data_IF_450866383635
#
_entry.id   IF_450866383635
#
_cell.length_a   1.000
_cell.length_b   1.000
_cell.length_c   1.000
_cell.angle_alpha   90.00
_cell.angle_beta   90.00
_cell.angle_gamma   90.00
#
_symmetry.space_group_name_H-M   'P 1'
#
loop_
_entity.id
_entity.type
_entity.pdbx_description
1 polymer ?
#
# COMPACT_ATOMS: atom_id res chain seq x y z
N UNK A 1 -0.26 24.77 -34.91
CA UNK A 1 -0.57 23.83 -35.64
C UNK A 1 1.00 22.90 -35.63
N UNK A 2 1.46 21.78 -34.98
CA UNK A 2 0.21 20.89 -33.93
C UNK A 2 1.62 20.61 -33.45
N UNK A 3 0.67 19.49 -31.97
CA UNK A 3 1.63 18.98 -31.38
C UNK A 3 2.64 17.80 -31.47
N UNK A 4 4.03 17.73 -30.44
CA UNK A 4 4.37 16.59 -30.40
C UNK A 4 3.86 15.60 -29.56
N UNK A 5 3.66 14.66 -29.60
CA UNK A 5 2.81 13.63 -29.49
C UNK A 5 3.26 13.54 -27.96
N UNK A 6 2.63 13.15 -26.73
CA UNK A 6 2.98 11.86 -25.84
C UNK A 6 3.15 10.95 -26.04
N UNK A 7 4.18 10.46 -25.61
CA UNK A 7 4.47 8.60 -25.80
C UNK A 7 3.54 8.45 -24.52
N UNK A 8 2.67 7.72 -24.68
CA UNK A 8 1.69 6.75 -23.67
C UNK A 8 2.20 5.38 -23.80
N UNK A 9 3.22 4.83 -22.63
CA UNK A 9 3.48 3.83 -22.45
C UNK A 9 2.71 2.66 -22.75
N UNK A 10 2.20 1.89 -23.13
CA UNK A 10 1.66 1.02 -23.69
C UNK A 10 1.45 0.09 -22.56
N UNK A 11 0.33 0.48 -21.73
CA UNK A 11 -0.43 -0.37 -20.76
C UNK A 11 -0.73 -2.07 -20.74
N UNK A 12 0.62 -2.69 -19.80
CA UNK A 12 0.94 -4.05 -20.54
C UNK A 12 -0.49 -5.12 -20.26
N UNK A 13 -0.58 -5.92 -21.55
CA UNK A 13 -2.05 -6.47 -21.12
C UNK A 13 -2.39 -7.43 -19.81
N UNK A 14 -1.16 -7.86 -19.16
CA UNK A 14 -1.46 -8.27 -17.96
C UNK A 14 -2.25 -7.40 -16.96
N UNK A 15 -1.62 -6.23 -16.88
CA UNK A 15 -2.31 -5.45 -15.81
C UNK A 15 -3.69 -5.22 -16.03
N UNK A 16 -4.10 -5.41 -17.24
CA UNK A 16 -5.81 -5.00 -18.07
C UNK A 16 -6.38 -6.12 -17.48
N UNK A 17 -5.47 -7.35 -17.55
CA UNK A 17 -6.55 -8.80 -16.62
C UNK A 17 -6.41 -9.04 -15.48
N UNK A 18 -5.39 -8.03 -14.59
CA UNK A 18 -5.39 -7.98 -12.94
C UNK A 18 -6.58 -7.18 -12.69
N UNK A 19 -6.66 -5.91 -13.42
CA UNK A 19 -7.76 -4.97 -13.64
C UNK A 19 -9.34 -5.28 -13.46
N UNK A 20 -9.66 -6.23 -14.85
CA UNK A 20 -10.81 -7.38 -14.60
C UNK A 20 -10.73 -8.35 -13.55
N UNK A 21 -10.16 -9.17 -12.74
CA UNK A 21 -10.06 -10.29 -12.50
C UNK A 21 -10.32 -9.22 -10.93
N UNK A 22 -9.96 -8.43 -10.08
CA UNK A 22 -10.31 -7.24 -9.26
C UNK A 22 -11.41 -5.98 -9.44
N UNK A 23 -12.17 -6.44 -10.10
CA UNK A 23 -13.45 -5.58 -10.53
C UNK A 23 -14.73 -5.51 -9.21
N UNK A 24 -14.93 -6.63 -8.83
CA UNK A 24 -16.16 -6.59 -7.76
C UNK A 24 -15.47 -6.92 -6.75
N UNK A 25 -16.27 -6.61 -5.18
CA UNK A 25 -15.98 -6.73 -4.06
C UNK A 25 -15.62 -7.56 -2.88
N UNK A 26 -14.87 -7.04 -2.52
CA UNK A 26 -13.94 -8.28 -1.49
C UNK A 26 -14.44 -9.63 -1.44
N UNK A 27 -15.77 -9.59 -0.64
CA UNK A 27 -16.46 -10.73 -0.18
C UNK A 27 -16.77 -11.56 -1.19
N UNK A 28 -17.28 -11.36 -2.72
CA UNK A 28 -17.62 -11.99 -3.73
C UNK A 28 -16.22 -13.03 -3.67
N UNK A 29 -15.17 -13.05 -3.35
CA UNK A 29 -14.21 -13.47 -4.22
C UNK A 29 -13.61 -15.40 -3.56
N UNK A 30 -14.44 -15.53 -2.28
CA UNK A 30 -13.86 -16.42 -1.77
C UNK A 30 -11.89 -16.53 -1.28
N UNK A 31 -11.93 -17.62 -1.04
CA UNK A 31 -10.41 -18.24 -1.14
C UNK A 31 -10.06 -18.58 -2.31
N UNK A 32 -9.68 -17.96 -3.49
CA UNK A 32 -9.29 -18.41 -4.63
C UNK A 32 -8.03 -18.19 -5.06
N UNK A 33 -6.90 -19.30 -5.17
CA UNK A 33 -5.78 -18.71 -5.47
C UNK A 33 -5.31 -18.17 -6.39
N UNK A 34 -6.06 -17.87 -8.01
CA UNK A 34 -6.13 -16.85 -8.55
C UNK A 34 -6.05 -15.16 -8.67
N UNK A 35 -7.10 -15.53 -7.55
CA UNK A 35 -7.39 -14.07 -6.73
C UNK A 35 -5.95 -13.29 -5.95
N UNK A 36 -5.77 -14.04 -4.79
CA UNK A 36 -4.47 -14.61 -4.02
C UNK A 36 -3.14 -14.16 -5.15
N UNK A 37 -2.68 -14.63 -5.89
CA UNK A 37 -2.06 -14.08 -6.93
C UNK A 37 -2.27 -13.03 -7.60
N UNK A 38 -3.45 -12.34 -8.23
CA UNK A 38 -3.74 -11.46 -8.76
C UNK A 38 -3.49 -9.81 -8.11
N UNK A 39 -3.83 -10.10 -6.56
CA UNK A 39 -3.46 -9.54 -5.45
C UNK A 39 -2.30 -9.12 -4.74
N UNK A 40 -1.11 -10.24 -4.88
CA UNK A 40 0.69 -10.24 -4.76
C UNK A 40 0.80 -10.02 -5.96
N UNK A 41 0.83 -9.13 -7.50
CA UNK A 41 1.41 -9.30 -8.19
C UNK A 41 0.86 -7.56 -8.20
N UNK A 42 -0.39 -7.09 -8.13
CA UNK A 42 -0.64 -5.70 -7.82
C UNK A 42 0.11 -5.18 -6.92
N UNK A 43 -0.05 -5.85 -5.41
CA UNK A 43 1.13 -5.26 -4.41
C UNK A 43 2.72 -5.22 -4.48
N UNK A 44 3.23 -5.95 -5.08
CA UNK A 44 4.37 -5.92 -5.54
C UNK A 44 4.59 -4.74 -6.64
N UNK A 45 3.48 -4.52 -7.65
CA UNK A 45 3.47 -3.48 -8.91
C UNK A 45 3.53 -2.32 -7.97
N UNK A 46 2.75 -2.36 -7.12
CA UNK A 46 2.55 -1.21 -5.86
C UNK A 46 4.40 -0.53 -4.86
N UNK A 47 4.24 -1.37 -4.64
CA UNK A 47 5.79 -1.32 -3.81
C UNK A 47 6.76 -1.27 -4.99
N UNK A 48 6.83 -1.70 -6.44
CA UNK A 48 8.11 -1.28 -7.28
C UNK A 48 7.85 0.40 -7.26
N UNK A 49 6.78 0.82 -7.62
CA UNK A 49 6.74 2.43 -8.13
C UNK A 49 6.74 3.24 -6.53
N UNK A 50 6.22 3.10 -5.86
CA UNK A 50 6.35 3.47 -4.09
C UNK A 50 8.10 3.41 -3.92
N UNK A 51 8.90 2.19 -4.20
CA UNK A 51 10.24 2.36 -4.05
C UNK A 51 10.89 3.60 -4.84
N UNK A 52 10.67 3.39 -6.60
CA UNK A 52 11.27 4.32 -7.31
C UNK A 52 10.89 5.94 -6.75
N UNK A 53 9.74 5.95 -6.45
CA UNK A 53 9.22 7.13 -5.82
C UNK A 53 9.52 7.85 -4.62
N UNK A 54 10.07 7.22 -3.64
CA UNK A 54 10.85 7.80 -2.29
C UNK A 54 12.53 7.47 -2.81
N UNK A 55 12.60 6.79 -3.51
CA UNK A 55 14.22 6.62 -3.80
C UNK A 55 14.52 7.85 -4.88
N UNK A 56 13.91 7.99 -5.89
CA UNK A 56 14.12 9.33 -6.92
C UNK A 56 13.99 10.86 -6.23
N UNK A 57 13.17 10.88 -5.25
CA UNK A 57 12.79 12.11 -5.04
C UNK A 57 13.33 12.57 -3.33
N UNK A 58 13.29 13.55 -2.56
CA UNK A 58 13.43 13.94 -1.13
C UNK A 58 12.51 13.77 -0.58
N UNK A 59 12.44 12.77 0.24
CA UNK A 59 10.63 11.99 0.94
C UNK A 59 9.94 13.51 1.68
N UNK A 60 10.91 13.95 1.96
CA UNK A 60 10.07 15.34 3.15
C UNK A 60 9.52 16.24 2.26
N UNK A 61 9.32 16.01 0.74
CA UNK A 61 8.85 17.15 -0.01
C UNK A 61 7.54 16.39 -0.33
N UNK A 62 7.77 14.54 -0.31
CA UNK A 62 6.79 13.50 -1.18
C UNK A 62 5.34 13.71 -0.21
N UNK A 63 4.16 14.04 -0.82
CA UNK A 63 2.93 13.87 -0.10
C UNK A 63 2.27 12.69 -0.81
N UNK A 64 1.59 11.68 -0.25
CA UNK A 64 0.94 10.42 -0.61
C UNK A 64 -0.28 10.59 -0.90
N UNK A 65 -0.76 11.11 0.33
CA UNK A 65 -2.25 11.66 0.30
C UNK A 65 -2.49 13.04 0.50
N UNK A 66 -3.81 13.55 0.89
CA UNK A 66 -4.43 15.02 0.85
C UNK A 66 -4.25 15.34 2.29
N UNK A 67 -4.01 14.07 2.98
CA UNK A 67 -4.47 14.03 5.05
C UNK A 67 -3.46 13.46 5.33
N UNK A 68 -2.34 13.58 4.97
CA UNK A 68 -0.88 12.98 5.40
C UNK A 68 -0.71 13.57 6.96
N UNK A 69 -0.56 14.72 6.65
CA UNK A 69 -0.53 15.04 8.56
C UNK A 69 -1.45 14.91 9.57
N UNK A 70 -2.69 14.82 8.91
CA UNK A 70 -3.74 14.07 9.60
C UNK A 70 -3.76 12.35 9.89
N UNK A 71 -3.33 11.94 9.34
CA UNK A 71 -2.79 10.60 9.38
C UNK A 71 -1.67 10.32 10.04
N UNK A 72 -0.74 11.19 10.48
CA UNK A 72 0.73 10.92 10.85
C UNK A 72 0.06 11.06 12.46
N UNK A 73 -0.74 12.55 12.91
CA UNK A 73 -0.91 12.89 14.35
C UNK A 73 -2.09 11.73 14.84
N UNK A 74 -3.02 11.08 13.98
CA UNK A 74 -4.17 10.18 14.81
C UNK A 74 -3.05 8.62 14.74
N UNK A 75 -1.91 8.55 14.29
CA UNK A 75 -1.15 7.24 14.26
C UNK A 75 -0.30 7.48 15.50
N UNK A 76 0.32 9.01 15.21
CA UNK A 76 1.01 8.94 16.77
C UNK A 76 -0.17 9.31 17.93
N UNK A 77 -1.11 9.39 17.95
CA UNK A 77 -1.83 8.96 19.45
C UNK A 77 -1.97 7.81 19.62
N UNK A 78 -2.56 7.01 18.40
CA UNK A 78 -3.29 5.21 18.81
C UNK A 78 -1.54 4.95 19.13
N UNK A 79 -0.42 4.94 18.29
CA UNK A 79 0.99 4.51 18.24
C UNK A 79 1.96 4.96 18.90
N UNK A 80 1.87 5.81 19.43
CA UNK A 80 3.05 6.64 20.53
C UNK A 80 4.20 6.06 20.24
N UNK A 81 4.68 4.77 20.57
CA UNK A 81 5.61 3.94 20.90
C UNK A 81 6.21 3.35 20.38
N UNK A 82 5.18 3.09 19.05
CA UNK A 82 5.71 2.16 17.66
C UNK A 82 6.80 2.67 16.66
N UNK A 83 7.53 1.86 16.52
CA UNK A 83 8.96 1.92 16.28
C UNK A 83 8.60 2.10 14.59
N UNK A 84 9.18 2.69 13.79
CA UNK A 84 8.93 3.48 12.20
C UNK A 84 9.70 2.76 11.58
N UNK A 85 11.36 2.59 12.22
CA UNK A 85 12.46 2.74 11.13
C UNK A 85 12.96 0.96 11.16
N UNK A 86 12.29 0.35 11.80
CA UNK A 86 12.31 -1.35 12.36
C UNK A 86 11.03 -1.82 13.23
N UNK A 87 10.15 -2.10 12.39
CA UNK A 87 9.07 -2.59 12.45
C UNK A 87 9.11 -3.98 12.81
N UNK A 88 7.97 -4.58 14.01
CA UNK A 88 8.04 -5.88 14.44
C UNK A 88 6.75 -6.38 13.93
N UNK A 89 6.49 -7.43 12.84
CA UNK A 89 5.84 -7.77 12.70
C UNK A 89 4.67 -8.42 13.89
N UNK A 90 4.40 -8.44 14.92
CA UNK A 90 3.94 -9.07 15.56
C UNK A 90 2.95 -7.54 16.21
N UNK A 91 3.57 -6.48 16.10
CA UNK A 91 3.12 -5.11 16.22
C UNK A 91 1.88 -4.70 15.40
N UNK A 92 1.86 -5.66 14.08
CA UNK A 92 1.05 -5.76 13.60
C UNK A 92 -0.02 -6.25 12.28
N UNK A 93 0.45 -7.59 13.24
CA UNK A 93 -0.58 -8.93 12.91
C UNK A 93 -1.05 -9.93 14.28
N UNK A 94 -0.61 -9.64 15.36
CA UNK A 94 -1.41 -10.06 16.52
C UNK A 94 -2.70 -9.67 16.59
N UNK A 95 -3.40 -10.13 17.16
CA UNK A 95 -5.11 -9.97 17.10
C UNK A 95 -5.36 -8.40 17.82
N UNK A 96 -4.35 -8.36 18.89
CA UNK A 96 -4.61 -7.31 19.69
C UNK A 96 -4.17 -5.93 18.70
N UNK A 97 -2.67 -6.14 17.73
CA UNK A 97 -2.64 -5.36 17.04
C UNK A 97 -3.50 -4.74 15.78
N UNK A 98 -4.40 -5.95 15.52
CA UNK A 98 -5.66 -5.62 14.40
C UNK A 98 -7.12 -4.95 15.25
N UNK A 99 -7.24 -5.20 16.45
CA UNK A 99 -7.54 -4.38 17.08
C UNK A 99 -7.61 -2.63 16.88
N UNK A 100 -6.28 -2.45 16.97
CA UNK A 100 -6.08 -0.92 17.10
C UNK A 100 -5.69 -0.71 15.67
N UNK A 101 -5.18 -1.18 15.03
CA UNK A 101 -5.47 -0.89 13.26
C UNK A 101 -6.87 -1.02 12.90
N UNK A 102 -7.48 -1.91 13.11
CA UNK A 102 -8.85 -1.62 11.86
C UNK A 102 -9.38 -0.37 12.35
N UNK A 103 -10.46 -0.29 13.35
CA UNK A 103 -10.27 1.37 13.86
C UNK A 103 -9.91 2.60 13.60
N UNK A 104 -8.32 2.33 13.69
CA UNK A 104 -7.47 3.57 12.99
C UNK A 104 -7.63 3.61 11.33
N UNK A 105 -7.54 2.50 10.42
CA UNK A 105 -7.99 2.98 8.84
C UNK A 105 -9.27 3.04 8.88
N UNK A 106 -10.46 2.58 9.45
CA UNK A 106 -11.88 3.37 9.40
C UNK A 106 -12.22 4.47 9.80
N UNK A 107 -11.13 5.36 10.27
CA UNK A 107 -11.09 6.89 10.41
C UNK A 107 -11.34 7.75 9.16
N UNK A 108 -10.29 6.82 8.37
CA UNK A 108 -10.19 7.54 7.09
C UNK A 108 -11.08 6.81 5.82
N UNK A 109 -11.82 5.94 6.02
CA UNK A 109 -13.39 5.85 5.19
C UNK A 109 -14.02 6.89 4.50
N UNK A 110 -13.80 6.77 3.27
CA UNK A 110 -14.73 7.77 2.64
C UNK A 110 -13.76 9.27 2.08
N UNK A 111 -12.80 9.16 3.18
CA UNK A 111 -11.51 10.22 3.57
C UNK A 111 -10.20 10.25 2.25
N UNK A 112 -10.02 8.54 2.13
CA UNK A 112 -9.02 8.02 1.77
C UNK A 112 -9.32 6.80 0.79
N UNK A 113 -9.64 7.03 -0.23
CA UNK A 113 -9.96 6.25 -1.48
C UNK A 113 -9.93 5.02 -1.12
N UNK A 114 -8.57 4.22 -1.23
CA UNK A 114 -8.69 3.20 -0.76
C UNK A 114 -7.85 2.62 0.15
N UNK A 115 -8.36 2.73 1.21
CA UNK A 115 -8.08 2.92 2.94
C UNK A 115 -7.43 1.27 3.47
N UNK A 116 -8.58 0.65 2.87
CA UNK A 116 -8.04 -0.84 2.99
C UNK A 116 -7.79 -1.80 1.61
N UNK A 117 -6.74 -0.81 1.17
CA UNK A 117 -6.21 -1.80 0.26
C UNK A 117 -4.68 -2.35 0.04
N UNK A 118 -4.55 -3.60 -0.05
CA UNK A 118 -3.41 -4.23 0.58
C UNK A 118 -2.22 -4.36 -0.11
N UNK A 119 -1.15 -3.35 0.81
CA UNK A 119 0.47 -3.61 0.17
C UNK A 119 1.15 -4.47 0.55
N UNK A 120 2.36 -4.02 0.07
CA UNK A 120 3.65 -4.66 0.34
C UNK A 120 4.10 -3.39 1.44
N UNK A 121 4.82 -3.64 2.81
CA UNK A 121 5.35 -3.08 4.12
C UNK A 121 6.55 -3.06 4.17
N UNK A 122 7.66 -2.85 3.97
CA UNK A 122 8.78 -2.71 4.53
C UNK A 122 9.18 -3.10 6.00
N UNK A 123 9.74 -3.95 6.49
CA UNK A 123 10.09 -4.07 7.81
C UNK A 123 11.06 -3.25 8.64
N UNK A 124 12.12 -3.52 7.79
CA UNK A 124 13.21 -2.23 8.25
C UNK A 124 13.25 -1.71 7.00
N UNK A 125 12.97 0.08 7.48
CA UNK A 125 12.96 1.10 6.05
C UNK A 125 14.22 1.37 4.84
N UNK A 126 15.26 0.78 5.92
CA UNK A 126 16.24 1.10 5.50
C UNK A 126 16.96 0.13 4.21
N UNK A 127 16.38 -1.24 4.11
CA UNK A 127 16.53 -2.29 3.17
C UNK A 127 15.54 -2.22 2.56
N UNK A 128 15.73 -3.22 1.04
CA UNK A 128 14.93 -3.62 -0.12
C UNK A 128 13.88 -4.10 0.35
N UNK A 129 12.73 -4.31 -0.49
CA UNK A 129 12.06 -5.17 -0.70
C UNK A 129 12.57 -6.71 -0.74
N UNK A 130 12.64 -7.35 -0.09
CA UNK A 130 12.79 -8.97 0.04
C UNK A 130 12.22 -10.13 1.40
N UNK A 131 12.02 -11.20 0.67
CA UNK A 131 11.03 -12.00 1.24
C UNK A 131 11.20 -11.60 2.94
N UNK A 132 11.99 -11.90 3.59
CA UNK A 132 12.80 -11.45 4.87
C UNK A 132 12.48 -10.18 5.65
N UNK A 133 12.31 -9.13 4.78
CA UNK A 133 12.08 -7.93 5.09
C UNK A 133 10.47 -7.07 4.64
N UNK A 134 9.66 -7.63 3.85
CA UNK A 134 8.36 -7.49 3.78
C UNK A 134 7.26 -8.17 4.35
N UNK A 135 6.72 -7.70 4.75
CA UNK A 135 5.04 -7.76 4.65
C UNK A 135 3.53 -7.21 4.25
N UNK A 136 2.93 -8.54 3.69
CA UNK A 136 1.23 -7.99 3.71
C UNK A 136 0.65 -7.01 4.61
N UNK A 137 -0.03 -6.16 4.38
CA UNK A 137 -0.59 -5.01 5.21
C UNK A 137 -1.85 -4.18 4.56
#
# INVERSE_FOLDING_TARGET
>A
MDAAGESEEPVSGEALSIAHALSHPPESYGNDPDIEMAWAIRAMQHAEVYYKLISSVDPQFLKLTKVDDQIYSEFREIFETLRVDVLDPEELKSESAKEKWRPFCLKFEGIVEDYNYGTLLRLDCSQGYTEENTIFA
#
